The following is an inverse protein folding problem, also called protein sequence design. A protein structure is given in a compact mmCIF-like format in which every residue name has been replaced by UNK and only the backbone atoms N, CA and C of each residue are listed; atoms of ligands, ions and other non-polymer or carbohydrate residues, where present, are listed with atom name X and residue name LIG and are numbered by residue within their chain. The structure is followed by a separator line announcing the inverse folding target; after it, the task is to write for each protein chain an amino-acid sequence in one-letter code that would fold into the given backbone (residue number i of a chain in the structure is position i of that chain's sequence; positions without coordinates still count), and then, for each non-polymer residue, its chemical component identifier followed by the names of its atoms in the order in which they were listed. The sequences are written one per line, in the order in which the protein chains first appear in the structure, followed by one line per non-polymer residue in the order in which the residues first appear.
data_IF_207394866758
#
_entry.id   IF_207394866758
#
_cell.length_a   1.000
_cell.length_b   1.000
_cell.length_c   1.000
_cell.angle_alpha   90.00
_cell.angle_beta   90.00
_cell.angle_gamma   90.00
#
_symmetry.space_group_name_H-M   'P 1'
#
loop_
_entity.id
_entity.type
_entity.pdbx_description
1 polymer ?
#
# COMPACT_ATOMS: atom_id res chain seq x y z
N UNK A 1 -0.43 -10.77 -5.14
CA UNK A 1 -0.37 -9.25 -5.21
C UNK A 1 0.76 -8.63 -4.20
N UNK A 2 2.06 -8.90 -4.08
CA UNK A 2 2.83 -8.26 -3.33
C UNK A 2 3.15 -6.70 -3.31
N UNK A 3 2.83 -5.79 -2.16
CA UNK A 3 2.65 -4.60 -1.79
C UNK A 3 3.80 -4.38 -0.90
N UNK A 4 5.15 -3.77 -1.77
CA UNK A 4 5.60 -3.04 -0.62
C UNK A 4 5.70 -1.33 -0.12
N UNK A 5 5.72 -1.23 1.45
CA UNK A 5 5.82 -0.27 1.78
C UNK A 5 7.05 0.38 2.10
N UNK A 6 7.33 1.30 2.16
CA UNK A 6 8.37 2.40 2.74
C UNK A 6 8.23 3.53 3.52
N UNK A 7 8.54 3.42 4.77
CA UNK A 7 8.45 4.72 5.21
C UNK A 7 9.82 6.20 5.15
N UNK A 8 9.91 6.67 4.29
CA UNK A 8 10.87 7.90 4.33
C UNK A 8 11.10 8.84 5.21
N UNK A 9 11.62 9.84 5.09
CA UNK A 9 11.63 10.98 6.23
C UNK A 9 12.04 11.30 7.21
N UNK A 10 11.49 11.86 8.39
CA UNK A 10 11.78 12.29 9.56
C UNK A 10 10.89 11.30 10.80
N UNK A 11 11.24 9.91 10.91
CA UNK A 11 11.27 9.22 11.45
C UNK A 11 10.67 9.37 12.98
N UNK A 12 9.28 9.17 13.89
CA UNK A 12 9.35 9.54 15.36
C UNK A 12 10.43 8.77 15.91
N UNK A 13 11.03 9.64 17.16
CA UNK A 13 12.39 9.61 17.66
C UNK A 13 12.55 8.35 18.34
N UNK A 14 11.22 8.00 18.78
CA UNK A 14 10.87 6.77 19.82
C UNK A 14 10.72 5.09 18.99
N UNK A 15 10.75 5.08 17.67
CA UNK A 15 10.02 3.67 17.21
C UNK A 15 11.07 3.00 16.52
N UNK A 16 11.24 1.95 17.26
CA UNK A 16 12.26 0.76 16.86
C UNK A 16 11.75 0.44 15.35
N UNK A 17 13.43 -0.25 14.57
CA UNK A 17 12.95 -0.94 13.36
C UNK A 17 12.02 -1.96 13.05
N UNK A 18 11.91 -2.53 14.14
CA UNK A 18 11.15 -3.81 14.58
C UNK A 18 9.89 -3.36 14.20
N UNK A 19 9.26 -1.86 14.77
CA UNK A 19 7.85 -1.60 15.06
C UNK A 19 7.52 -0.71 14.04
N UNK A 20 8.62 -0.30 12.80
CA UNK A 20 8.29 0.26 11.55
C UNK A 20 8.25 -0.77 10.33
N UNK A 21 9.11 -2.24 10.90
CA UNK A 21 8.56 -2.95 9.90
C UNK A 21 7.26 -4.00 9.73
N UNK A 22 6.96 -3.91 11.44
CA UNK A 22 5.71 -4.86 11.80
C UNK A 22 4.82 -3.18 10.70
N UNK A 23 4.53 -1.61 10.76
CA UNK A 23 3.54 -0.80 10.21
C UNK A 23 3.86 -0.75 8.65
N UNK A 24 4.72 -1.12 8.67
CA UNK A 24 5.04 -1.20 6.54
C UNK A 24 4.40 -2.21 6.84
N UNK A 25 3.70 -3.93 6.80
CA UNK A 25 3.68 -4.95 6.84
C UNK A 25 2.46 -4.69 6.43
N UNK A 26 1.76 -4.12 7.90
CA UNK A 26 0.21 -4.29 7.76
C UNK A 26 -0.29 -2.80 7.30
N UNK A 27 0.68 -1.79 6.72
CA UNK A 27 -0.11 -0.89 5.90
C UNK A 27 -0.34 -1.40 4.38
N UNK A 28 1.07 -2.12 4.04
CA UNK A 28 0.94 -3.39 2.58
C UNK A 28 -0.19 -4.14 2.67
N UNK A 29 -0.69 -4.57 3.61
CA UNK A 29 -2.03 -5.80 3.94
C UNK A 29 -2.96 -4.67 3.59
N UNK A 30 -3.21 -3.82 4.42
CA UNK A 30 -4.53 -2.68 4.04
C UNK A 30 -4.46 -2.26 2.68
N UNK A 31 -3.45 -1.61 2.34
CA UNK A 31 -2.98 -1.45 0.92
C UNK A 31 -3.69 -2.36 -0.20
N UNK A 32 -3.46 -3.99 0.22
CA UNK A 32 -4.12 -5.46 -0.85
C UNK A 32 -5.62 -5.45 -0.65
N UNK A 33 -6.01 -4.99 0.11
CA UNK A 33 -7.45 -5.13 0.38
C UNK A 33 -7.92 -4.35 -0.37
N UNK A 34 -7.59 -2.55 0.02
CA UNK A 34 -8.26 -1.17 -0.84
C UNK A 34 -8.15 -1.64 -2.54
N UNK A 35 -6.88 -1.95 -2.77
CA UNK A 35 -6.44 -2.06 -4.32
C UNK A 35 -7.85 -2.90 -4.83
N UNK A 36 -8.02 -4.36 -4.25
CA UNK A 36 -8.71 -5.31 -4.69
C UNK A 36 -9.93 -4.80 -4.47
N UNK A 37 -10.64 -4.37 -3.48
CA UNK A 37 -11.95 -3.84 -3.26
C UNK A 37 -12.42 -2.40 -5.04
N UNK A 38 -11.22 -1.29 -4.75
CA UNK A 38 -11.33 -0.51 -5.80
C UNK A 38 -11.04 -1.39 -7.69
N UNK A 39 -10.39 -2.09 -7.88
CA UNK A 39 -10.75 -3.19 -8.96
C UNK A 39 -11.93 -3.53 -9.00
N UNK A 40 -12.60 -4.68 -8.14
CA UNK A 40 -13.64 -4.93 -7.97
C UNK A 40 -15.11 -4.11 -8.60
N UNK A 41 -14.70 -3.01 -7.81
CA UNK A 41 -15.72 -1.94 -8.10
C UNK A 41 -15.76 -1.06 -9.44
N UNK A 42 -14.75 -1.33 -10.08
CA UNK A 42 -14.60 -0.50 -11.34
C UNK A 42 -13.95 -1.56 -12.63
N UNK A 43 -14.18 -2.77 -12.36
CA UNK A 43 -14.61 -4.18 -13.16
C UNK A 43 -16.09 -4.27 -13.46
N UNK A 44 -16.73 -3.23 -13.72
CA UNK A 44 -17.88 -3.76 -13.83
C UNK A 44 -18.41 -4.22 -15.14
N UNK A 45 -19.00 -5.42 -15.54
CA UNK A 45 -19.55 -6.03 -17.03
C UNK A 45 -19.92 -5.00 -17.63
N UNK A 46 -19.40 -4.39 -19.00
CA UNK A 46 -19.52 -3.83 -19.96
C UNK A 46 -20.02 -5.45 -20.71
N UNK A 47 -20.99 -5.35 -20.72
CA UNK A 47 -21.88 -6.54 -21.68
C UNK A 47 -21.05 -7.44 -22.40
N UNK A 48 -19.64 -7.87 -22.30
CA UNK A 48 -19.74 -8.74 -23.27
C UNK A 48 -17.82 -9.24 -22.57
N UNK A 49 -17.67 -10.27 -22.10
CA UNK A 49 -16.27 -10.97 -22.24
C UNK A 49 -15.15 -10.84 -21.85
N UNK A 50 -14.38 -11.74 -21.00
CA UNK A 50 -13.34 -11.87 -20.40
C UNK A 50 -13.15 -11.01 -19.23
N UNK A 51 -13.52 -11.16 -18.39
CA UNK A 51 -13.22 -10.57 -16.48
C UNK A 51 -11.95 -11.09 -16.22
N UNK A 52 -10.73 -9.99 -16.17
CA UNK A 52 -9.99 -10.28 -15.40
C UNK A 52 -10.20 -11.30 -13.64
N UNK A 53 -9.80 -12.26 -13.54
CA UNK A 53 -10.05 -12.76 -12.42
C UNK A 53 -8.74 -12.34 -11.66
N UNK A 54 -9.15 -11.33 -10.00
CA UNK A 54 -8.02 -11.24 -9.53
C UNK A 54 -7.80 -11.98 -8.25
N UNK A 55 -7.19 -12.89 -7.96
CA UNK A 55 -6.57 -13.66 -6.49
C UNK A 55 -7.02 -12.14 -5.18
N UNK A 56 -7.48 -13.13 -3.98
CA UNK A 56 -7.52 -12.40 -3.24
C UNK A 56 -6.35 -12.19 -2.28
N UNK A 57 -6.03 -11.32 -1.49
CA UNK A 57 -5.35 -11.24 -0.55
C UNK A 57 -4.79 -12.25 0.18
N UNK A 58 -5.87 -12.88 0.73
CA UNK A 58 -5.49 -13.94 1.72
C UNK A 58 -4.93 -15.18 1.38
N UNK A 59 -5.23 -15.39 0.11
CA UNK A 59 -4.91 -16.63 -0.86
C UNK A 59 -3.44 -16.22 -1.18
N UNK A 60 -3.30 -14.77 -1.52
CA UNK A 60 -1.97 -14.78 -1.94
C UNK A 60 -1.31 -15.20 -1.14
N UNK A 61 -1.32 -14.20 0.06
CA UNK A 61 -0.47 -14.03 1.33
C UNK A 61 -0.61 -15.57 1.90
N UNK A 62 -1.44 -16.75 1.69
CA UNK A 62 -1.26 -17.76 2.28
C UNK A 62 -0.21 -18.40 1.25
N UNK A 63 -0.42 -18.33 0.07
CA UNK A 63 0.41 -19.49 -0.70
C UNK A 63 2.03 -18.61 -0.39
N UNK A 64 2.15 -17.73 -0.37
CA UNK A 64 3.50 -16.89 0.09
C UNK A 64 3.88 -16.90 1.71
N UNK A 65 3.07 -17.51 2.31
CA UNK A 65 3.43 -18.00 3.88
C UNK A 65 4.15 -19.54 3.79
N UNK A 66 2.74 -20.30 2.57
CA UNK A 66 4.00 -22.00 2.80
C UNK A 66 4.90 -21.63 2.18
N UNK A 67 5.19 -20.90 1.27
CA UNK A 67 6.72 -21.01 0.43
C UNK A 67 7.45 -20.35 1.51
N UNK A 68 7.68 -19.68 2.54
CA UNK A 68 8.22 -19.09 3.50
C UNK A 68 9.18 -17.55 2.65
N UNK A 69 8.28 -17.12 1.99
CA UNK A 69 8.93 -16.01 1.09
C UNK A 69 7.86 -14.65 2.22
N UNK A 70 8.66 -13.75 2.70
CA UNK A 70 8.02 -12.34 3.06
C UNK A 70 7.06 -11.91 1.71
N UNK A 71 6.67 -10.54 2.75
CA UNK A 71 5.58 -9.84 1.44
C UNK A 71 7.27 -8.69 0.48
N UNK A 72 8.20 -8.17 1.42
CA UNK A 72 9.06 -7.55 0.54
C UNK A 72 10.23 -8.45 0.02
N UNK A 73 10.16 -9.73 0.22
CA UNK A 73 11.32 -10.74 -0.29
C UNK A 73 10.17 -10.89 -2.05
N UNK A 74 8.85 -11.34 -1.89
CA UNK A 74 8.16 -11.13 -2.87
C UNK A 74 7.88 -10.19 -3.84
N UNK A 75 7.86 -9.07 -3.35
CA UNK A 75 8.16 -7.75 -4.29
C UNK A 75 9.44 -7.79 -5.26
N UNK A 76 10.97 -8.62 -4.75
CA UNK A 76 12.19 -8.32 -5.51
C UNK A 76 12.23 -10.38 -6.13
N UNK A 77 11.49 -10.87 -5.83
CA UNK A 77 11.37 -12.23 -6.71
C UNK A 77 10.79 -11.68 -7.85
N UNK A 78 11.49 -12.28 -8.47
CA UNK A 78 11.11 -12.62 -10.58
C UNK A 78 9.20 -12.60 -10.70
N UNK A 79 8.81 -12.28 -11.22
CA UNK A 79 7.56 -12.08 -11.67
C UNK A 79 7.07 -13.08 -11.94
N UNK A 80 8.09 -14.14 -12.99
CA UNK A 80 7.88 -14.91 -13.43
C UNK A 80 7.75 -16.34 -12.81
N UNK A 81 8.60 -16.24 -12.32
CA UNK A 81 8.40 -17.37 -10.45
C UNK A 81 7.43 -17.23 -9.94
N UNK A 82 6.89 -16.00 -9.14
CA UNK A 82 6.24 -15.51 -8.29
C UNK A 82 4.61 -15.63 -9.59
N UNK A 83 4.55 -15.61 -10.32
CA UNK A 83 3.32 -16.08 -11.16
C UNK A 83 3.29 -17.55 -11.18
N UNK A 84 3.77 -18.39 -11.72
CA UNK A 84 3.91 -19.96 -11.75
C UNK A 84 3.20 -20.37 -10.29
N UNK A 85 4.35 -19.90 -9.41
CA UNK A 85 4.10 -20.46 -7.39
C UNK A 85 2.39 -20.08 -6.80
N UNK A 86 2.20 -18.33 -7.75
CA UNK A 86 0.92 -18.30 -7.25
C UNK A 86 -0.12 -19.09 -7.91
N UNK A 87 0.10 -19.14 -9.29
CA UNK A 87 -0.92 -19.90 -10.14
C UNK A 87 -1.74 -18.86 -10.89
N UNK A 88 -0.39 -17.88 -10.97
CA UNK A 88 -1.69 -16.57 -12.00
C UNK A 88 -0.84 -16.52 -13.20
N UNK A 89 -1.50 -15.88 -14.34
CA UNK A 89 -0.77 -15.36 -15.46
C UNK A 89 0.14 -14.24 -15.65
N UNK A 90 -0.22 -13.70 -14.22
CA UNK A 90 0.77 -12.14 -14.28
C UNK A 90 0.41 -11.95 -12.40
N UNK A 91 1.60 -11.04 -12.24
CA UNK A 91 1.78 -10.63 -10.92
C UNK A 91 0.91 -8.87 -11.16
N UNK A 92 0.66 -8.52 -10.40
CA UNK A 92 0.46 -6.71 -9.90
C UNK A 92 0.89 -7.00 -8.78
N UNK A 93 2.41 -5.48 -8.71
CA UNK A 93 3.28 -5.15 -8.19
C UNK A 93 2.56 -4.11 -7.48
N UNK A 94 3.26 -3.60 -6.29
CA UNK A 94 2.65 -2.46 -5.85
C UNK A 94 3.92 -1.62 -4.89
N UNK A 95 4.61 -0.61 -5.59
CA UNK A 95 5.83 -0.05 -4.41
C UNK A 95 4.88 1.24 -3.90
N UNK A 96 4.97 1.87 -2.27
CA UNK A 96 4.81 2.42 -1.84
C UNK A 96 5.65 3.55 -1.06
N UNK A 97 5.81 4.79 -1.32
CA UNK A 97 7.04 5.47 -0.61
C UNK A 97 6.33 6.34 0.26
N UNK A 98 6.46 6.66 1.41
CA UNK A 98 5.46 7.73 2.13
C UNK A 98 6.33 8.36 2.92
N UNK A 99 6.97 9.58 2.85
CA UNK A 99 7.27 10.85 3.66
C UNK A 99 7.21 10.21 4.91
N UNK A 100 6.31 10.03 5.53
CA UNK A 100 6.17 9.80 6.93
C UNK A 100 5.07 8.40 7.19
N UNK A 101 4.57 8.09 8.53
CA UNK A 101 4.21 7.16 9.64
C UNK A 101 2.69 7.91 9.71
N UNK A 102 1.37 7.32 8.90
CA UNK A 102 0.25 8.14 9.29
C UNK A 102 -0.14 7.47 10.46
N UNK A 103 -0.54 8.53 11.18
CA UNK A 103 -1.06 8.11 12.91
C UNK A 103 -2.37 7.35 12.85
N UNK A 104 -2.71 7.56 11.71
CA UNK A 104 -4.18 6.44 12.27
C UNK A 104 -3.64 4.81 11.61
N UNK A 105 -2.81 4.46 10.79
CA UNK A 105 -2.44 3.30 10.53
C UNK A 105 -1.17 3.06 11.39
N UNK A 106 -1.10 3.86 12.01
CA UNK A 106 0.26 3.08 12.66
C UNK A 106 -0.35 2.88 13.98
N UNK A 107 -1.51 3.00 14.34
CA UNK A 107 -2.83 2.71 15.56
C UNK A 107 -2.75 1.82 15.19
N UNK A 108 -4.08 1.34 14.06
CA UNK A 108 -4.07 0.47 13.09
C UNK A 108 -3.26 -0.67 13.31
N UNK A 109 -1.95 -0.56 13.19
CA UNK A 109 -1.07 -1.35 12.79
C UNK A 109 0.06 -1.81 14.41
N UNK A 110 0.07 -1.31 15.42
CA UNK A 110 0.63 -0.81 16.71
C UNK A 110 0.24 -0.52 17.41
N UNK A 111 -0.67 -1.11 18.51
CA UNK A 111 -1.85 -0.52 19.26
C UNK A 111 -0.99 0.36 20.79
N UNK A 112 0.08 0.89 20.47
CA UNK A 112 0.84 2.14 21.23
C UNK A 112 1.27 3.01 20.48
N UNK A 113 1.75 3.36 19.16
CA UNK A 113 1.87 4.82 18.09
C UNK A 113 1.09 5.93 18.67
N UNK A 114 0.15 5.41 18.95
CA UNK A 114 -0.67 7.04 18.98
C UNK A 114 0.11 7.84 19.85
N UNK A 115 0.48 7.50 21.12
CA UNK A 115 1.31 8.06 22.39
C UNK A 115 2.71 7.84 21.96
N UNK A 116 3.34 7.69 21.13
CA UNK A 116 4.68 7.88 20.61
C UNK A 116 5.00 8.57 20.01
N UNK A 117 3.45 8.97 18.57
CA UNK A 117 3.41 10.19 17.73
C UNK A 117 3.39 11.19 18.59
N UNK A 118 2.68 11.53 19.66
CA UNK A 118 1.92 12.02 20.46
C UNK A 118 2.74 12.81 20.89
N UNK A 119 3.88 11.80 21.84
CA UNK A 119 4.99 12.62 22.91
C UNK A 119 6.17 12.76 22.10
N UNK A 120 6.09 12.33 21.11
CA UNK A 120 8.07 12.70 20.19
C UNK A 120 7.79 14.10 19.26
N UNK A 121 6.65 14.82 18.88
CA UNK A 121 6.47 15.58 18.75
C UNK A 121 5.71 16.47 19.24
N UNK A 122 6.22 17.57 20.02
CA UNK A 122 5.51 18.74 21.13
C UNK A 122 4.42 19.17 19.53
N UNK A 123 3.39 18.71 19.02
CA UNK A 123 2.16 19.31 18.09
C UNK A 123 1.12 18.89 19.34
N UNK A 124 0.57 19.67 19.79
CA UNK A 124 -0.98 19.46 20.80
C UNK A 124 -1.86 19.68 19.61
N UNK A 125 -3.04 18.48 19.29
CA UNK A 125 -3.63 18.65 18.13
C UNK A 125 -4.75 20.10 18.51
N UNK A 126 -4.51 20.85 19.23
CA UNK A 126 -5.64 22.02 19.86
C UNK A 126 -4.61 23.40 19.38
N UNK A 127 -3.54 23.56 18.71
CA UNK A 127 -2.57 24.75 18.54
C UNK A 127 -3.48 24.89 16.99
N UNK A 128 -4.34 26.11 16.68
CA UNK A 128 -4.75 26.62 15.51
C UNK A 128 -3.81 27.43 14.87
N UNK A 129 -1.92 26.80 14.66
CA UNK A 129 -1.09 27.99 13.96
C UNK A 129 -1.04 27.09 12.60
N UNK A 130 -1.13 27.80 11.57
CA UNK A 130 -1.24 27.65 9.99
C UNK A 130 0.36 26.41 9.82
N UNK A 131 0.08 25.40 10.42
CA UNK A 131 1.07 24.66 10.10
C UNK A 131 0.77 24.63 8.34
N UNK A 132 1.71 24.27 7.67
CA UNK A 132 2.24 23.99 6.24
C UNK A 132 0.99 23.35 5.53
N UNK A 133 0.09 23.46 4.41
CA UNK A 133 -0.97 22.84 3.95
C UNK A 133 0.07 21.19 3.02
N UNK A 134 0.91 20.95 3.44
CA UNK A 134 1.73 19.79 2.67
C UNK A 134 2.59 19.24 4.07
N UNK A 135 2.46 18.03 4.46
CA UNK A 135 3.01 17.45 6.20
C UNK A 135 3.64 16.19 5.16
N UNK A 136 3.27 15.41 4.02
CA UNK A 136 3.53 14.57 3.60
C UNK A 136 4.08 14.35 2.08
N UNK A 137 4.28 13.32 1.57
CA UNK A 137 3.99 13.05 0.20
C UNK A 137 4.25 11.58 -0.18
N UNK A 138 3.57 11.15 -0.51
CA UNK A 138 3.14 9.53 -0.80
C UNK A 138 2.89 9.49 -2.20
N UNK A 139 4.08 8.47 -2.56
CA UNK A 139 4.18 8.32 -4.08
C UNK A 139 3.79 6.53 -3.99
N UNK A 140 2.76 6.30 -4.76
CA UNK A 140 2.79 4.78 -5.24
C UNK A 140 2.62 4.55 -6.76
N UNK A 141 3.42 3.53 -6.80
CA UNK A 141 3.02 3.03 -8.06
C UNK A 141 2.69 1.36 -8.14
N UNK A 142 1.76 1.43 -8.95
CA UNK A 142 1.31 -0.24 -9.32
C UNK A 142 1.50 -0.54 -10.95
N UNK A 143 2.14 -1.79 -11.01
CA UNK A 143 2.01 -2.36 -12.32
C UNK A 143 1.65 -3.98 -12.33
N UNK A 144 1.31 -4.25 -13.39
CA UNK A 144 0.67 -5.53 -13.99
C UNK A 144 2.25 -5.84 -14.85
N UNK A 145 2.66 -6.97 -13.99
CA UNK A 145 4.10 -7.53 -15.08
C UNK A 145 3.52 -8.99 -15.37
N UNK A 146 3.99 -9.43 -16.55
CA UNK A 146 4.30 -10.62 -17.25
C UNK A 146 5.60 -11.04 -17.98
N UNK A 147 6.07 -12.32 -17.67
CA UNK A 147 7.75 -12.62 -18.32
C UNK A 147 8.39 -11.59 -18.50
N UNK A 148 8.70 -10.99 -17.21
CA UNK A 148 9.45 -9.95 -16.91
C UNK A 148 8.84 -8.21 -17.65
N UNK A 149 7.80 -8.44 -17.97
CA UNK A 149 7.88 -7.10 -19.52
C UNK A 149 6.30 -6.46 -18.29
N UNK A 150 6.62 -5.10 -18.42
CA UNK A 150 5.39 -4.27 -17.99
C UNK A 150 4.27 -3.98 -18.41
N UNK A 151 3.45 -5.00 -18.57
CA UNK A 151 1.95 -4.56 -19.60
C UNK A 151 0.68 -3.63 -19.24
N UNK A 152 0.99 -3.08 -17.81
CA UNK A 152 0.31 -2.00 -17.28
C UNK A 152 1.16 -1.45 -15.97
N UNK A 153 1.59 0.17 -15.67
CA UNK A 153 1.54 0.70 -14.69
C UNK A 153 0.68 1.88 -14.19
N UNK A 154 0.22 2.89 -13.31
CA UNK A 154 -0.01 3.12 -12.84
C UNK A 154 0.74 4.29 -11.85
N UNK A 155 1.56 5.08 -11.82
CA UNK A 155 1.94 5.85 -10.79
C UNK A 155 1.10 7.01 -10.33
N UNK A 156 1.36 7.43 -8.87
CA UNK A 156 0.45 8.47 -8.53
C UNK A 156 1.20 8.83 -6.97
N UNK A 157 1.32 10.39 -7.41
CA UNK A 157 1.91 11.24 -6.15
C UNK A 157 0.56 12.10 -5.27
N UNK A 158 0.86 11.90 -4.35
CA UNK A 158 -0.30 12.95 -3.67
C UNK A 158 0.54 13.56 -2.30
N UNK A 159 0.21 15.14 -2.31
CA UNK A 159 0.51 15.95 -1.09
C UNK A 159 -0.43 15.06 0.16
N UNK A 160 -0.16 14.92 1.00
CA UNK A 160 -1.10 14.37 2.17
C UNK A 160 -0.74 15.74 3.53
N UNK A 161 -1.56 16.09 4.24
CA UNK A 161 -2.04 16.63 5.53
C UNK A 161 -2.24 16.14 6.55
N UNK A 162 -2.09 16.38 8.10
CA UNK A 162 -1.77 15.81 8.75
C UNK A 162 -3.63 16.17 9.30
N UNK A 163 -4.83 16.18 8.75
CA UNK A 163 -6.07 16.23 9.13
C UNK A 163 -7.00 15.20 8.06
N UNK A 164 -5.94 14.36 7.02
CA UNK A 164 -6.64 13.52 6.39
C UNK A 164 -6.37 11.82 6.93
N UNK A 165 -7.08 11.48 7.26
CA UNK A 165 -6.57 9.92 7.37
C UNK A 165 -5.58 9.33 6.37
N UNK A 166 -5.15 8.37 6.85
CA UNK A 166 -4.18 7.45 6.22
C UNK A 166 -4.85 6.46 5.16
N UNK A 167 -6.09 5.73 5.75
CA UNK A 167 -7.00 5.11 4.43
C UNK A 167 -7.58 5.94 3.73
N UNK A 168 -8.15 7.22 3.88
CA UNK A 168 -8.60 8.14 2.80
C UNK A 168 -7.27 8.11 1.88
N UNK A 169 -6.24 8.29 2.16
CA UNK A 169 -5.15 8.49 1.12
C UNK A 169 -5.09 7.64 0.06
N UNK A 170 -4.91 6.38 0.51
CA UNK A 170 -5.02 4.93 0.24
C UNK A 170 -6.13 4.94 -0.79
N UNK A 171 -7.27 5.29 -0.42
CA UNK A 171 -8.53 4.68 -1.15
C UNK A 171 -8.38 5.89 -2.21
N UNK A 172 -8.06 7.17 -2.29
CA UNK A 172 -7.70 8.04 -3.37
C UNK A 172 -6.95 7.49 -4.26
N UNK A 173 -5.69 7.20 -4.40
CA UNK A 173 -4.42 6.43 -4.59
C UNK A 173 -4.76 5.43 -5.63
N UNK A 174 -5.79 4.77 -4.67
CA UNK A 174 -6.26 3.27 -5.34
C UNK A 174 -7.32 3.14 -6.15
N UNK A 175 -8.27 4.15 -6.08
CA UNK A 175 -9.56 4.64 -6.99
C UNK A 175 -9.13 4.39 -8.31
N UNK A 176 -8.17 5.63 -8.25
CA UNK A 176 -7.33 6.02 -9.38
C UNK A 176 -6.75 5.14 -10.23
N UNK A 177 -6.14 4.19 -9.84
CA UNK A 177 -5.32 2.63 -10.57
C UNK A 177 -6.70 2.31 -10.71
N UNK A 178 -7.55 2.28 -10.36
CA UNK A 178 -8.67 0.74 -10.44
C UNK A 178 -9.67 1.72 -11.33
N UNK A 179 -9.61 2.72 -11.73
CA UNK A 179 -10.26 3.38 -12.48
C UNK A 179 -9.76 3.62 -14.16
N UNK A 180 -8.15 3.26 -13.96
CA UNK A 180 -7.23 3.11 -15.19
C UNK A 180 -6.90 1.61 -15.53
N UNK A 181 -7.23 0.95 -14.19
CA UNK A 181 -6.93 -0.92 -14.95
C UNK A 181 -7.33 -1.15 -15.86
N UNK A 182 -6.90 -2.00 -16.87
CA UNK A 182 -7.39 -2.93 -17.93
C UNK A 182 -7.74 -4.21 -17.56
N UNK A 183 -9.21 -3.92 -17.72
CA UNK A 183 -9.86 -4.87 -17.09
C UNK A 183 -9.97 -6.39 -18.03
#
# INVERSE_FOLDING_TARGET
MPVQVQFTGQLPHNVTQAQLDSAALKTGYTYQQIVLANFQRYAKPRKKFNMVQIQSPDKTNGLLRSASISANDAFNTDPDVLAKMLGADAVIKMNVISNRMMSDLASMGIGAVHNIIFLGTQMDPVVGGSISNKTADVFANCGLVKNGETLWSAEYQKPTNWHISGTDVMNKITRKMGKRFPF
#
